data_IF_638533587786
#
_entry.id   IF_638533587786
#
_cell.length_a   1.000
_cell.length_b   1.000
_cell.length_c   1.000
_cell.angle_alpha   90.00
_cell.angle_beta   90.00
_cell.angle_gamma   90.00
#
_symmetry.space_group_name_H-M   'P 1'
#
loop_
_entity.id
_entity.type
_entity.pdbx_description
1 polymer ?
#
# COMPACT_ATOMS: atom_id res chain seq x y z
N UNK A 1 -70.16 -4.01 32.24
CA UNK A 1 -70.28 -5.91 32.49
C UNK A 1 -69.18 -6.37 32.30
N UNK A 2 -68.48 -7.32 33.21
CA UNK A 2 -68.68 -7.95 33.63
C UNK A 2 -68.77 -9.19 31.98
N UNK A 3 -68.05 -10.21 31.79
CA UNK A 3 -66.93 -10.74 32.73
C UNK A 3 -65.77 -11.77 31.02
N UNK A 4 -64.31 -11.63 32.01
CA UNK A 4 -63.58 -12.56 32.54
C UNK A 4 -63.57 -14.50 31.80
N UNK A 5 -62.16 -14.66 31.33
CA UNK A 5 -61.87 -15.64 31.00
C UNK A 5 -61.39 -16.56 29.80
N UNK A 6 -60.63 -16.90 29.50
CA UNK A 6 -59.26 -17.35 30.18
C UNK A 6 -58.34 -18.44 29.01
N UNK A 7 -57.00 -18.35 29.15
CA UNK A 7 -56.12 -19.35 28.94
C UNK A 7 -55.91 -19.26 27.00
N UNK A 8 -54.51 -19.52 26.86
CA UNK A 8 -53.13 -19.91 27.11
C UNK A 8 -51.73 -19.68 26.29
N UNK A 9 -51.03 -19.35 26.38
CA UNK A 9 -49.57 -19.58 26.17
C UNK A 9 -49.02 -20.88 26.02
N UNK A 10 -48.40 -21.01 24.90
CA UNK A 10 -46.55 -21.15 25.20
C UNK A 10 -45.60 -20.43 24.07
N UNK A 11 -45.13 -19.86 24.85
CA UNK A 11 -43.56 -19.83 24.41
C UNK A 11 -42.78 -20.20 23.57
N UNK A 12 -41.92 -19.33 23.25
CA UNK A 12 -40.50 -19.86 24.01
C UNK A 12 -39.42 -18.23 23.18
N UNK A 13 -39.10 -17.74 24.24
CA UNK A 13 -38.19 -16.89 24.53
C UNK A 13 -36.84 -16.74 23.98
N UNK A 14 -36.24 -15.07 24.48
CA UNK A 14 -34.91 -15.20 24.42
C UNK A 14 -34.44 -14.41 25.57
N UNK A 15 -33.96 -14.96 26.46
CA UNK A 15 -33.56 -14.47 27.99
C UNK A 15 -32.78 -13.42 28.09
N UNK A 16 -32.70 -12.11 28.57
CA UNK A 16 -31.92 -11.24 28.73
C UNK A 16 -31.35 -11.07 30.37
N UNK A 17 -30.49 -11.90 30.82
CA UNK A 17 -30.44 -11.90 32.25
C UNK A 17 -29.89 -10.82 33.12
N UNK A 18 -30.40 -9.82 33.54
CA UNK A 18 -30.41 -8.71 34.41
C UNK A 18 -30.25 -9.45 35.78
N UNK A 19 -28.46 -9.63 36.51
CA UNK A 19 -28.79 -10.09 37.64
C UNK A 19 -28.74 -8.28 38.63
N UNK A 20 -29.68 -8.70 39.50
CA UNK A 20 -30.11 -7.92 40.36
C UNK A 20 -29.75 -8.46 41.66
N UNK A 21 -28.44 -7.99 42.37
CA UNK A 21 -27.82 -8.84 43.71
C UNK A 21 -28.59 -7.73 45.22
N UNK A 22 -29.34 -8.99 46.14
CA UNK A 22 -29.39 -8.68 47.42
C UNK A 22 -28.27 -8.20 48.12
N UNK A 23 -27.94 -7.07 49.24
CA UNK A 23 -27.08 -6.84 50.04
C UNK A 23 -26.89 -8.06 51.17
N UNK A 24 -25.77 -8.51 50.70
CA UNK A 24 -25.05 -8.98 51.69
C UNK A 24 -24.38 -8.05 52.63
N UNK A 25 -24.40 -8.02 54.43
CA UNK A 25 -22.97 -6.93 54.60
C UNK A 25 -21.99 -8.31 55.00
N UNK A 26 -20.62 -8.21 53.84
CA UNK A 26 -19.98 -9.00 54.87
C UNK A 26 -18.61 -7.92 53.76
N UNK A 27 -17.94 -7.45 54.93
CA UNK A 27 -16.68 -6.85 54.65
C UNK A 27 -15.38 -7.23 53.46
N UNK A 28 -15.42 -7.70 52.19
CA UNK A 28 -14.78 -8.21 51.50
C UNK A 28 -14.67 -7.09 50.33
N UNK A 29 -14.16 -5.60 50.45
CA UNK A 29 -14.05 -5.05 48.81
C UNK A 29 -13.14 -6.54 48.41
N UNK A 30 -13.70 -6.90 46.97
CA UNK A 30 -12.48 -7.50 45.82
C UNK A 30 -12.58 -5.95 44.98
N UNK A 31 -11.10 -5.76 45.56
CA UNK A 31 -10.40 -4.87 44.12
C UNK A 31 -10.64 -5.37 42.83
N UNK A 32 -11.72 -5.02 42.41
CA UNK A 32 -12.22 -5.19 40.76
C UNK A 32 -10.72 -4.65 39.78
N UNK A 33 -9.72 -5.37 39.67
CA UNK A 33 -8.81 -4.49 39.06
C UNK A 33 -9.09 -4.27 37.65
N UNK A 34 -9.08 -3.23 37.40
CA UNK A 34 -9.23 -2.69 36.20
C UNK A 34 -8.30 -2.83 35.10
N UNK A 35 -8.29 -4.12 34.21
CA UNK A 35 -7.53 -4.46 33.08
C UNK A 35 -7.98 -3.24 31.63
N UNK A 36 -6.88 -3.47 31.14
CA UNK A 36 -7.22 -2.93 29.39
C UNK A 36 -5.87 -3.38 29.06
N UNK A 37 -6.08 -3.47 28.02
CA UNK A 37 -4.82 -3.98 26.99
C UNK A 37 -4.69 -3.20 25.55
N UNK A 38 -3.48 -3.11 25.40
CA UNK A 38 -3.36 -2.09 24.11
C UNK A 38 -2.23 -2.37 23.33
N UNK A 39 -2.48 -2.92 21.63
CA UNK A 39 -1.57 -3.77 20.71
C UNK A 39 -0.73 -2.56 20.04
N UNK A 40 0.65 -2.76 20.14
CA UNK A 40 0.99 -1.88 18.75
C UNK A 40 1.67 -2.92 17.94
N UNK A 41 2.03 -2.79 16.33
CA UNK A 41 2.75 -3.46 15.76
C UNK A 41 4.06 -2.32 14.57
N UNK A 42 5.11 -3.14 14.26
CA UNK A 42 6.01 -2.82 13.95
C UNK A 42 6.70 -3.25 12.90
N UNK A 43 7.26 -2.58 12.04
CA UNK A 43 8.02 -3.32 11.09
C UNK A 43 9.32 -3.99 11.53
N UNK A 44 10.00 -5.30 10.89
CA UNK A 44 11.19 -5.87 10.98
C UNK A 44 12.56 -5.04 10.86
N UNK A 45 12.10 -3.33 10.71
CA UNK A 45 13.31 -3.02 10.81
C UNK A 45 13.71 -2.50 12.74
N UNK A 46 14.81 -1.58 12.69
CA UNK A 46 14.62 -0.70 14.34
C UNK A 46 13.99 0.07 14.13
N UNK A 47 12.80 0.26 15.42
CA UNK A 47 11.82 0.92 15.55
C UNK A 47 12.12 1.57 16.61
N UNK A 48 11.49 2.74 17.06
CA UNK A 48 10.85 3.18 18.23
C UNK A 48 9.86 3.72 18.36
N UNK A 49 9.09 3.09 19.63
CA UNK A 49 7.59 3.38 19.56
C UNK A 49 7.39 4.26 20.56
N UNK A 50 6.61 5.23 20.73
CA UNK A 50 5.99 5.50 22.10
C UNK A 50 4.42 5.39 22.43
N UNK A 51 4.65 4.41 23.81
CA UNK A 51 3.71 3.92 24.34
C UNK A 51 3.17 4.38 25.88
N UNK A 52 1.91 5.21 25.77
CA UNK A 52 1.14 5.14 26.47
C UNK A 52 0.86 4.92 28.06
N UNK A 53 1.02 5.19 29.00
CA UNK A 53 1.14 4.30 30.64
C UNK A 53 -0.36 4.92 30.92
N UNK A 54 -1.50 4.52 31.06
CA UNK A 54 -2.80 5.22 31.78
C UNK A 54 -3.12 5.08 32.96
N UNK A 55 -1.99 4.61 33.63
CA UNK A 55 -1.97 4.47 35.23
C UNK A 55 -2.10 6.26 36.15
N UNK A 56 -2.34 6.08 36.91
CA UNK A 56 -2.82 7.47 37.44
C UNK A 56 -1.78 7.58 39.32
N UNK A 57 -1.53 6.42 39.26
CA UNK A 57 -0.84 6.60 40.54
C UNK A 57 1.22 6.14 40.14
N UNK A 58 1.77 5.75 41.33
CA UNK A 58 3.05 5.22 40.89
C UNK A 58 3.07 3.30 39.79
N UNK A 59 3.84 3.11 38.89
CA UNK A 59 3.33 2.07 38.59
C UNK A 59 5.02 1.28 37.76
N UNK A 60 4.60 0.46 37.89
CA UNK A 60 6.27 -0.73 37.33
C UNK A 60 5.69 -2.04 36.17
N UNK A 61 6.75 -1.37 34.99
CA UNK A 61 6.70 -2.57 34.15
C UNK A 61 7.36 -3.33 34.01
N UNK A 62 6.51 -4.83 33.68
CA UNK A 62 7.45 -6.11 33.35
C UNK A 62 7.24 -6.91 32.36
N UNK A 63 7.81 -7.44 31.72
CA UNK A 63 7.45 -8.73 30.67
C UNK A 63 8.01 -8.16 29.10
N UNK A 64 8.82 -7.19 29.56
CA UNK A 64 10.21 -6.66 28.25
C UNK A 64 11.02 -7.84 28.03
N UNK A 65 11.03 -8.13 26.74
CA UNK A 65 12.22 -8.95 26.04
C UNK A 65 13.09 -8.04 25.72
N UNK A 66 14.09 -8.66 25.61
CA UNK A 66 15.46 -8.28 25.52
C UNK A 66 15.70 -7.82 23.91
N UNK A 67 14.69 -7.43 23.12
CA UNK A 67 14.62 -6.80 21.83
C UNK A 67 13.45 -5.58 22.39
N UNK A 68 13.06 -5.64 22.97
CA UNK A 68 11.63 -4.61 23.32
C UNK A 68 11.75 -3.72 24.75
N UNK A 69 13.28 -3.26 24.50
CA UNK A 69 13.33 -2.20 25.70
C UNK A 69 12.22 -0.81 25.58
N UNK A 70 11.56 -0.98 27.06
CA UNK A 70 11.31 0.17 27.69
C UNK A 70 12.21 1.95 28.01
N UNK A 71 12.40 2.79 27.72
CA UNK A 71 13.45 3.92 28.47
C UNK A 71 13.16 3.54 29.71
N UNK A 72 12.22 3.50 30.74
CA UNK A 72 12.07 3.33 31.74
C UNK A 72 11.18 1.97 31.77
N UNK A 73 11.56 1.46 33.43
CA UNK A 73 10.33 0.35 34.00
C UNK A 73 9.42 0.98 34.89
N UNK A 74 9.95 2.29 35.15
CA UNK A 74 8.98 2.50 36.63
C UNK A 74 8.62 4.28 36.31
N UNK A 75 7.42 4.50 37.20
CA UNK A 75 7.00 5.94 36.73
C UNK A 75 5.64 6.20 37.59
N UNK A 76 5.26 7.61 37.60
CA UNK A 76 4.43 7.84 38.28
C UNK A 76 3.47 8.97 37.56
N UNK A 77 2.04 8.71 37.42
CA UNK A 77 0.75 9.11 36.39
C UNK A 77 0.91 8.86 35.53
N UNK A 78 0.18 9.73 34.54
CA UNK A 78 -0.13 8.85 33.11
C UNK A 78 0.92 9.72 32.46
N UNK A 79 1.24 8.77 31.49
CA UNK A 79 2.65 9.05 30.52
C UNK A 79 3.33 8.48 29.74
N UNK A 80 4.21 9.16 28.73
CA UNK A 80 4.58 8.20 27.52
C UNK A 80 5.39 7.97 27.98
N UNK A 81 5.80 6.86 27.41
CA UNK A 81 7.29 6.17 27.20
C UNK A 81 8.09 5.79 26.16
N UNK A 82 9.03 5.69 25.70
CA UNK A 82 9.81 5.24 24.48
C UNK A 82 10.10 3.96 24.65
N UNK A 83 10.13 2.95 23.45
CA UNK A 83 10.34 1.47 23.70
C UNK A 83 11.02 1.38 22.80
N UNK A 84 12.48 1.04 22.94
CA UNK A 84 13.45 0.80 21.69
C UNK A 84 13.52 -0.94 21.11
N UNK A 85 12.91 -0.88 19.96
CA UNK A 85 12.52 -2.28 18.87
C UNK A 85 13.84 -2.52 18.10
N UNK A 86 14.78 -3.79 18.88
CA UNK A 86 15.69 -3.98 17.81
C UNK A 86 15.52 -4.56 16.53
N UNK A 87 16.18 -4.80 15.47
CA UNK A 87 15.73 -5.38 14.24
C UNK A 87 14.91 -7.02 14.48
N UNK A 88 14.18 -7.40 13.66
CA UNK A 88 14.09 -8.81 13.50
C UNK A 88 14.35 -9.30 11.92
N UNK A 89 15.41 -9.89 12.21
CA UNK A 89 16.01 -10.22 11.10
C UNK A 89 15.38 -11.76 10.53
N UNK A 90 14.24 -12.27 11.29
CA UNK A 90 13.66 -13.58 11.18
C UNK A 90 12.46 -13.25 9.97
N UNK A 91 11.95 -14.37 9.35
CA UNK A 91 10.61 -14.40 8.34
C UNK A 91 9.84 -14.59 9.12
N UNK A 92 9.62 -15.10 10.53
CA UNK A 92 8.71 -14.89 11.53
C UNK A 92 8.70 -13.65 12.06
N UNK A 93 7.13 -13.20 12.22
CA UNK A 93 6.71 -12.51 13.59
C UNK A 93 7.07 -12.57 15.23
N UNK A 94 7.54 -12.02 15.72
CA UNK A 94 7.59 -11.59 17.35
C UNK A 94 6.79 -10.89 17.98
N UNK A 95 6.69 -11.32 19.06
CA UNK A 95 5.57 -10.34 20.21
C UNK A 95 6.44 -10.37 21.33
N UNK A 96 6.19 -9.35 22.24
CA UNK A 96 6.30 -9.14 23.12
C UNK A 96 5.18 -8.22 24.43
N UNK A 97 5.05 -8.93 25.41
CA UNK A 97 3.88 -8.59 26.15
C UNK A 97 4.58 -8.33 27.41
N UNK A 98 4.13 -6.68 27.76
CA UNK A 98 4.58 -6.13 28.80
C UNK A 98 3.13 -5.85 29.54
N UNK A 99 3.71 -5.66 30.68
CA UNK A 99 2.19 -5.72 32.38
C UNK A 99 2.65 -4.16 32.59
N UNK A 100 2.23 -2.63 33.10
CA UNK A 100 2.33 -1.84 33.16
C UNK A 100 0.77 -2.12 34.61
N UNK A 101 1.74 -2.42 35.76
CA UNK A 101 1.17 -2.66 37.32
C UNK A 101 0.50 -1.52 38.11
N UNK A 102 -0.26 -0.75 38.64
CA UNK A 102 -0.35 0.23 39.36
C UNK A 102 -1.40 -0.21 40.19
N UNK A 103 -1.03 -0.84 42.02
CA UNK A 103 -1.97 -1.24 43.06
C UNK A 103 -3.47 -1.84 42.57
N UNK A 104 -4.28 -1.19 41.79
CA UNK A 104 -5.50 -1.76 41.86
C UNK A 104 -5.60 -1.63 40.22
N UNK A 105 -4.67 -1.81 39.47
CA UNK A 105 -4.59 -1.46 37.86
C UNK A 105 -3.65 -2.62 37.03
N UNK A 106 -4.00 -2.96 35.95
CA UNK A 106 -2.97 -3.95 35.05
C UNK A 106 -3.41 -3.48 33.65
N UNK A 107 -2.66 -2.88 33.13
CA UNK A 107 -2.49 -2.37 31.57
C UNK A 107 -1.31 -3.38 30.91
N UNK A 108 -2.43 -4.63 29.85
CA UNK A 108 -1.10 -5.09 28.71
C UNK A 108 -0.97 -4.59 28.17
N UNK A 109 0.36 -4.20 27.43
CA UNK A 109 1.14 -3.98 26.39
C UNK A 109 1.71 -4.77 25.23
N UNK A 110 0.87 -5.24 24.32
CA UNK A 110 1.40 -6.12 23.42
C UNK A 110 2.01 -5.32 22.22
N UNK A 111 3.43 -5.56 22.23
CA UNK A 111 4.42 -5.13 20.74
C UNK A 111 4.19 -6.60 19.82
N UNK A 112 3.86 -6.54 18.66
CA UNK A 112 4.32 -7.37 17.35
C UNK A 112 5.15 -6.65 16.83
N UNK A 113 6.03 -7.42 16.63
CA UNK A 113 7.06 -6.99 15.12
C UNK A 113 7.11 -7.77 14.09
N UNK A 114 6.83 -7.34 13.02
CA UNK A 114 7.25 -8.59 11.39
C UNK A 114 8.33 -8.98 11.44
N UNK A 115 8.15 -10.03 10.78
CA UNK A 115 9.41 -10.81 10.58
C UNK A 115 9.67 -10.20 8.80
N UNK A 116 11.27 -10.51 8.78
CA UNK A 116 11.42 -9.78 6.64
C UNK A 116 10.83 -10.78 5.76
N UNK A 117 9.72 -11.34 5.73
CA UNK A 117 9.37 -12.53 4.91
C UNK A 117 9.25 -11.55 3.82
N UNK A 118 9.38 -12.66 2.74
CA UNK A 118 9.57 -11.55 1.04
C UNK A 118 8.00 -11.80 1.02
N UNK A 119 7.08 -11.15 0.78
CA UNK A 119 5.97 -11.40 0.19
C UNK A 119 5.95 -11.30 -1.44
N UNK A 120 5.04 -12.55 -1.58
CA UNK A 120 5.28 -12.57 -3.17
C UNK A 120 4.34 -12.67 -4.24
N UNK A 121 4.09 -11.86 -5.22
CA UNK A 121 2.99 -11.10 -5.72
C UNK A 121 2.43 -11.60 -7.30
N UNK A 122 1.41 -12.14 -7.46
CA UNK A 122 1.08 -13.07 -8.57
C UNK A 122 0.86 -11.59 -9.93
N UNK A 123 1.50 -11.65 -11.13
CA UNK A 123 1.43 -10.50 -11.95
C UNK A 123 1.09 -10.99 -13.33
N UNK A 124 -0.50 -10.31 -13.75
CA UNK A 124 -1.00 -10.83 -15.35
C UNK A 124 -0.77 -9.62 -15.94
N UNK A 125 -0.17 -9.72 -17.33
CA UNK A 125 -0.20 -8.82 -18.47
C UNK A 125 -1.53 -9.38 -19.84
N UNK A 126 -2.21 -8.08 -19.10
CA UNK A 126 -3.55 -8.04 -20.67
C UNK A 126 -3.11 -7.21 -21.88
N UNK A 127 -3.11 -7.69 -22.60
CA UNK A 127 -2.15 -7.49 -23.66
C UNK A 127 -3.68 -7.53 -24.57
N UNK A 128 -3.99 -6.06 -24.62
CA UNK A 128 -5.34 -5.64 -25.57
C UNK A 128 -4.64 -5.26 -27.30
N UNK A 129 -5.29 -6.36 -28.20
CA UNK A 129 -4.35 -6.14 -29.61
C UNK A 129 -5.90 -5.95 -30.69
N UNK A 130 -5.79 -5.28 -31.49
CA UNK A 130 -6.67 -5.91 -32.91
C UNK A 130 -5.41 -6.65 -34.10
N UNK A 131 -4.21 -6.38 -34.14
CA UNK A 131 -3.28 -6.67 -35.36
C UNK A 131 -2.05 -7.39 -34.69
N UNK A 132 -2.41 -8.60 -34.89
CA UNK A 132 -1.28 -9.69 -34.63
C UNK A 132 0.06 -9.98 -34.33
N UNK A 133 0.33 -9.05 -35.85
CA UNK A 133 1.43 -8.91 -36.58
C UNK A 133 1.76 -7.33 -36.01
N UNK A 134 1.33 -6.65 -35.37
CA UNK A 134 1.96 -5.27 -35.34
C UNK A 134 2.42 -5.70 -33.91
N UNK A 135 3.69 -5.29 -33.88
CA UNK A 135 4.25 -5.55 -32.40
C UNK A 135 3.67 -4.80 -31.36
N UNK A 136 3.51 -3.69 -31.51
CA UNK A 136 3.03 -2.64 -30.64
C UNK A 136 2.07 -2.43 -30.03
N UNK A 137 0.88 -3.69 -30.52
CA UNK A 137 0.14 -4.21 -30.32
C UNK A 137 -0.28 -5.69 -29.55
N UNK A 138 0.36 -6.28 -30.44
CA UNK A 138 0.80 -7.88 -29.13
C UNK A 138 2.47 -7.86 -28.69
N UNK A 139 2.55 -7.31 -28.26
CA UNK A 139 4.03 -7.21 -27.35
C UNK A 139 4.22 -8.41 -26.94
N UNK A 140 5.25 -8.88 -26.97
CA UNK A 140 5.68 -10.07 -26.73
C UNK A 140 5.79 -10.67 -25.72
N UNK A 141 5.44 -12.32 -24.91
CA UNK A 141 6.15 -12.22 -23.44
C UNK A 141 7.35 -12.33 -22.55
N UNK A 142 8.42 -12.34 -23.84
CA UNK A 142 9.70 -12.28 -23.18
C UNK A 142 9.54 -10.52 -22.72
N UNK A 143 9.65 -9.38 -23.69
CA UNK A 143 9.46 -7.96 -23.49
C UNK A 143 8.68 -8.09 -21.95
N UNK A 144 7.49 -8.42 -21.98
CA UNK A 144 6.83 -8.14 -20.35
C UNK A 144 7.45 -9.00 -19.50
N UNK A 145 8.03 -9.86 -19.59
CA UNK A 145 8.63 -10.50 -18.93
C UNK A 145 10.24 -9.39 -18.54
N UNK A 146 10.95 -8.51 -19.51
CA UNK A 146 11.79 -8.08 -19.27
C UNK A 146 11.49 -6.88 -18.12
N UNK A 147 10.17 -6.35 -18.76
CA UNK A 147 9.52 -4.74 -16.97
C UNK A 147 9.73 -5.82 -15.94
N UNK A 148 9.05 -6.76 -15.24
CA UNK A 148 8.37 -7.30 -14.32
C UNK A 148 10.11 -7.64 -13.69
N UNK A 149 10.81 -8.22 -14.72
CA UNK A 149 12.36 -8.51 -14.05
C UNK A 149 12.76 -7.28 -13.40
N UNK A 150 13.07 -6.16 -14.30
CA UNK A 150 13.31 -4.60 -13.92
C UNK A 150 12.56 -4.15 -12.37
N UNK A 151 11.57 -4.55 -12.31
CA UNK A 151 11.03 -4.18 -11.55
C UNK A 151 11.79 -4.69 -10.00
N UNK A 152 11.89 -6.97 -10.41
CA UNK A 152 11.99 -7.19 -9.46
C UNK A 152 13.42 -6.78 -8.63
N UNK A 153 14.37 -6.38 -10.05
CA UNK A 153 15.78 -5.53 -9.64
C UNK A 153 15.44 -4.27 -8.86
N UNK A 154 14.62 -3.85 -8.92
CA UNK A 154 14.28 -2.44 -8.29
C UNK A 154 14.25 -2.98 -6.25
N UNK A 155 12.82 -3.73 -6.72
CA UNK A 155 12.39 -4.36 -5.59
C UNK A 155 13.20 -4.82 -4.19
N UNK A 156 14.38 -5.71 -4.99
CA UNK A 156 15.55 -6.30 -4.33
C UNK A 156 16.34 -5.06 -3.50
N UNK A 157 16.36 -4.09 -4.38
CA UNK A 157 17.50 -3.38 -3.70
C UNK A 157 18.79 -3.55 -4.50
N UNK A 158 18.82 -4.12 -5.66
CA UNK A 158 20.06 -4.50 -6.33
C UNK A 158 20.85 -3.30 -7.09
N UNK A 159 20.10 -2.25 -7.07
CA UNK A 159 20.84 -0.96 -7.66
C UNK A 159 21.45 -0.19 -6.35
N UNK A 160 21.26 -0.62 -4.92
CA UNK A 160 21.83 0.06 -4.23
C UNK A 160 21.04 0.51 -3.09
N UNK A 161 19.42 0.58 -3.69
CA UNK A 161 18.72 0.94 -2.79
C UNK A 161 18.35 0.26 -1.59
N UNK A 162 16.72 0.61 -1.23
CA UNK A 162 16.15 -0.54 0.20
C UNK A 162 15.77 -1.75 -0.70
N UNK A 163 15.83 -2.74 0.31
CA UNK A 163 15.14 -4.00 -0.44
C UNK A 163 13.75 -3.70 0.65
N UNK A 164 12.81 -4.39 -0.43
CA UNK A 164 11.94 -4.47 -0.49
C UNK A 164 10.78 -5.45 0.32
N UNK A 165 11.54 -6.49 0.23
CA UNK A 165 10.86 -7.62 0.73
C UNK A 165 9.81 -7.73 -0.26
N UNK A 166 9.72 -7.88 -1.43
CA UNK A 166 8.46 -7.95 -1.96
C UNK A 166 9.16 -8.64 -3.44
N UNK A 167 8.49 -10.05 -4.33
CA UNK A 167 9.03 -10.19 -4.81
C UNK A 167 7.96 -10.52 -6.23
N UNK A 168 7.58 -10.11 -7.51
CA UNK A 168 6.80 -10.55 -8.27
C UNK A 168 6.93 -11.73 -9.47
N UNK A 169 5.91 -12.29 -9.77
CA UNK A 169 6.21 -13.59 -10.46
C UNK A 169 4.72 -13.16 -11.58
N UNK A 170 5.22 -14.09 -12.77
CA UNK A 170 4.11 -13.87 -13.68
C UNK A 170 3.15 -15.31 -13.30
N UNK A 171 2.08 -14.87 -13.33
CA UNK A 171 0.63 -15.79 -12.69
C UNK A 171 0.93 -16.89 -13.61
N UNK A 172 0.71 -18.46 -13.35
CA UNK A 172 0.60 -19.86 -13.99
C UNK A 172 -0.38 -19.64 -14.04
N UNK A 173 -1.37 -19.93 -13.09
CA UNK A 173 -2.48 -20.23 -13.23
C UNK A 173 -3.80 -19.08 -13.60
N UNK A 174 -4.61 -19.51 -14.74
CA UNK A 174 -5.91 -18.44 -14.83
C UNK A 174 -6.55 -18.46 -13.51
N UNK A 175 -7.84 -17.59 -13.10
CA UNK A 175 -8.72 -17.71 -12.05
C UNK A 175 -9.52 -18.99 -12.44
N UNK A 176 -9.55 -19.43 -12.98
CA UNK A 176 -10.37 -20.83 -13.17
C UNK A 176 -10.10 -22.07 -12.61
N UNK A 177 -8.82 -21.72 -12.28
CA UNK A 177 -7.43 -22.93 -11.72
C UNK A 177 -6.60 -23.06 -13.16
N UNK A 178 -7.06 -22.93 -14.41
CA UNK A 178 -6.17 -23.68 -15.46
C UNK A 178 -4.79 -23.43 -15.92
N UNK A 179 -4.11 -23.73 -16.68
CA UNK A 179 -2.51 -23.38 -17.05
C UNK A 179 -2.73 -22.19 -17.63
N UNK A 180 -2.03 -21.18 -17.58
CA UNK A 180 -1.96 -20.13 -19.15
C UNK A 180 -0.91 -21.11 -19.92
N UNK A 181 -1.36 -20.74 -21.27
CA UNK A 181 -0.06 -21.00 -22.42
C UNK A 181 0.97 -20.49 -22.27
N UNK A 182 1.15 -19.49 -21.81
CA UNK A 182 2.06 -18.34 -21.45
C UNK A 182 1.69 -17.41 -20.18
N UNK A 183 2.82 -18.00 -19.11
CA UNK A 183 2.87 -17.44 -18.23
C UNK A 183 2.90 -15.82 -17.89
N UNK A 184 1.27 -15.31 -17.49
CA UNK A 184 1.69 -14.04 -16.50
C UNK A 184 1.12 -13.09 -17.77
N UNK A 185 0.65 -13.97 -19.01
CA UNK A 185 -0.03 -13.00 -20.32
C UNK A 185 -1.21 -13.97 -20.66
N UNK A 186 -2.51 -12.72 -20.75
CA UNK A 186 -3.63 -13.24 -21.37
C UNK A 186 -3.24 -12.19 -22.54
N UNK A 187 -3.64 -12.66 -24.13
CA UNK A 187 -3.65 -11.60 -25.24
C UNK A 187 -5.11 -11.75 -25.54
N UNK A 188 -5.80 -10.31 -26.20
CA UNK A 188 -7.31 -10.00 -25.78
C UNK A 188 -7.69 -9.11 -27.08
N UNK A 189 -7.93 -10.01 -28.25
CA UNK A 189 -8.26 -9.22 -29.57
C UNK A 189 -9.38 -8.57 -29.17
N UNK A 190 -9.02 -7.42 -30.03
CA UNK A 190 -10.56 -6.24 -30.04
C UNK A 190 -10.34 -5.52 -30.82
N UNK A 191 -11.94 -4.99 -31.75
CA UNK A 191 -11.80 -3.91 -32.25
C UNK A 191 -11.34 -2.61 -31.64
N UNK A 192 -11.67 -1.83 -30.32
CA UNK A 192 -11.23 -1.13 -29.54
C UNK A 192 -9.88 -1.19 -29.20
N UNK A 193 -8.04 -0.99 -29.99
CA UNK A 193 -7.10 -1.43 -29.04
C UNK A 193 -6.57 0.17 -28.53
N UNK A 194 -6.58 1.15 -29.45
CA UNK A 194 -6.20 2.62 -28.75
C UNK A 194 -6.80 2.96 -28.21
N UNK A 195 -6.54 3.59 -26.75
CA UNK A 195 -7.51 3.63 -26.10
C UNK A 195 -6.96 5.17 -25.16
N UNK A 196 -7.91 5.75 -24.95
CA UNK A 196 -7.35 6.82 -23.90
C UNK A 196 -7.39 6.29 -22.44
N UNK A 197 -6.28 6.53 -21.84
CA UNK A 197 -6.05 5.38 -20.78
C UNK A 197 -6.35 6.01 -19.54
N UNK A 198 -7.13 7.45 -19.08
CA UNK A 198 -7.97 8.10 -18.13
C UNK A 198 -9.23 7.52 -18.17
N UNK A 199 -9.69 7.60 -19.50
CA UNK A 199 -10.81 6.80 -19.16
C UNK A 199 -10.84 5.36 -19.40
N UNK A 200 -9.74 4.73 -19.83
CA UNK A 200 -10.32 3.28 -19.30
C UNK A 200 -9.98 3.52 -17.82
N UNK A 201 -8.91 3.95 -17.03
CA UNK A 201 -8.73 3.51 -16.12
C UNK A 201 -9.93 4.36 -14.88
N UNK A 202 -10.41 5.36 -14.85
CA UNK A 202 -11.44 5.89 -14.54
C UNK A 202 -13.12 5.55 -15.09
N UNK A 203 -13.10 4.56 -16.22
CA UNK A 203 -14.40 4.07 -16.20
C UNK A 203 -14.91 3.32 -15.04
N UNK A 204 -16.30 3.37 -14.83
CA UNK A 204 -17.19 3.31 -13.61
C UNK A 204 -18.70 2.03 -14.19
N UNK A 205 -18.39 2.44 -15.34
CA UNK A 205 -19.84 1.73 -15.88
C UNK A 205 -19.20 0.06 -16.29
N UNK A 206 -18.31 -0.80 -15.36
CA UNK A 206 -18.77 -2.38 -15.06
C UNK A 206 -17.62 -2.75 -16.61
N UNK A 207 -17.73 -1.83 -17.90
CA UNK A 207 -17.44 -2.35 -19.01
C UNK A 207 -15.54 -2.60 -18.85
N UNK A 208 -14.70 -1.83 -18.48
CA UNK A 208 -13.29 -2.11 -17.97
C UNK A 208 -12.94 -3.32 -16.86
N UNK A 209 -13.87 -3.17 -15.61
CA UNK A 209 -13.48 -4.06 -14.67
C UNK A 209 -14.29 -5.50 -14.80
N UNK A 210 -15.07 -5.32 -16.01
CA UNK A 210 -14.77 -7.26 -16.69
C UNK A 210 -14.12 -7.75 -16.88
N UNK A 211 -12.85 -6.94 -17.30
CA UNK A 211 -11.55 -7.62 -17.89
C UNK A 211 -10.72 -8.29 -16.49
N UNK A 212 -10.94 -7.44 -15.63
CA UNK A 212 -9.94 -8.03 -14.38
C UNK A 212 -9.96 -9.49 -14.01
N UNK A 213 -8.55 -10.01 -13.75
CA UNK A 213 -8.45 -11.08 -12.87
C UNK A 213 -8.88 -10.49 -11.42
N UNK A 214 -9.28 -11.34 -10.70
CA UNK A 214 -9.48 -11.00 -8.86
C UNK A 214 -8.04 -10.54 -8.60
N UNK A 215 -8.11 -9.08 -8.23
CA UNK A 215 -7.27 -8.56 -7.36
C UNK A 215 -6.56 -8.74 -6.23
N UNK A 216 -7.39 -9.81 -5.09
CA UNK A 216 -6.50 -10.49 -4.18
C UNK A 216 -6.32 -11.73 -4.68
N UNK A 217 -6.29 -11.94 -6.08
CA UNK A 217 -5.61 -13.22 -6.34
C UNK A 217 -3.82 -12.38 -7.05
N UNK A 218 -4.13 -11.44 -8.16
CA UNK A 218 -3.62 -10.81 -9.24
C UNK A 218 -3.16 -9.58 -9.03
N UNK A 219 -1.72 -8.85 -9.41
CA UNK A 219 -1.82 -7.67 -10.41
C UNK A 219 -1.92 -7.69 -11.33
N UNK A 220 -3.41 -6.99 -11.70
CA UNK A 220 -3.67 -6.87 -13.07
C UNK A 220 -2.66 -6.00 -13.39
N UNK A 221 -2.18 -6.25 -15.19
CA UNK A 221 -1.55 -5.34 -15.74
C UNK A 221 -2.09 -4.81 -16.96
N UNK A 222 -2.58 -3.49 -17.89
CA UNK A 222 -2.80 -3.68 -18.99
C UNK A 222 -2.07 -3.09 -19.70
N UNK A 223 -1.33 -3.38 -21.04
CA UNK A 223 -1.15 -3.55 -22.09
C UNK A 223 -1.66 -2.90 -23.27
N UNK A 224 -1.22 -1.79 -23.72
CA UNK A 224 -2.13 -1.63 -25.07
C UNK A 224 -1.88 0.13 -25.91
N UNK A 225 -2.00 0.69 -26.89
CA UNK A 225 -1.44 1.74 -27.27
C UNK A 225 -2.47 2.41 -26.70
N UNK A 226 -1.83 4.12 -25.82
CA UNK A 226 -2.79 5.15 -25.74
C UNK A 226 -2.80 5.85 -26.95
N UNK A 227 -4.54 6.66 -26.74
CA UNK A 227 -5.16 7.15 -28.01
C UNK A 227 -4.69 8.57 -27.87
N UNK A 228 -4.35 8.83 -26.69
CA UNK A 228 -3.77 10.45 -26.04
C UNK A 228 -2.82 10.32 -25.07
N UNK A 229 -2.15 11.13 -25.05
CA UNK A 229 -0.66 10.34 -24.35
C UNK A 229 0.63 11.95 -24.54
N UNK A 230 0.57 12.04 -25.71
CA UNK A 230 1.71 13.48 -26.06
C UNK A 230 0.57 14.78 -25.40
N UNK A 231 1.41 14.89 -24.00
CA UNK A 231 1.02 16.60 -23.90
C UNK A 231 1.77 17.21 -24.36
N UNK A 232 2.41 18.57 -23.83
CA UNK A 232 3.10 19.73 -23.95
C UNK A 232 4.65 19.06 -23.35
N UNK A 233 4.33 18.17 -21.90
CA UNK A 233 5.37 17.48 -20.62
C UNK A 233 5.53 16.07 -20.96
N UNK A 234 4.87 15.88 -22.51
CA UNK A 234 6.16 14.43 -22.68
C UNK A 234 5.18 13.42 -23.21
N UNK A 235 5.23 12.10 -23.29
CA UNK A 235 4.37 10.70 -23.55
C UNK A 235 4.08 10.03 -22.18
N UNK A 236 3.09 9.99 -21.92
CA UNK A 236 2.63 9.35 -20.89
C UNK A 236 3.01 7.52 -20.90
N UNK A 237 3.78 6.92 -19.81
CA UNK A 237 4.17 5.76 -20.42
C UNK A 237 3.47 4.81 -19.74
N UNK A 238 3.11 5.60 -18.62
CA UNK A 238 2.30 4.41 -17.51
C UNK A 238 1.27 4.92 -16.62
N UNK A 239 -0.01 4.45 -16.38
CA UNK A 239 -0.75 5.07 -15.13
C UNK A 239 -1.18 3.73 -14.40
N UNK A 240 -1.37 4.11 -13.03
CA UNK A 240 -1.99 3.45 -11.47
C UNK A 240 -2.61 3.47 -10.95
N UNK A 241 -3.75 2.72 -10.76
CA UNK A 241 -4.52 2.59 -9.39
C UNK A 241 -3.59 3.21 -7.80
N UNK A 242 -3.83 4.03 -7.24
CA UNK A 242 -3.65 4.34 -5.77
C UNK A 242 -3.89 3.37 -4.84
N UNK A 243 -3.78 2.74 -3.65
CA UNK A 243 -4.17 1.78 -2.88
C UNK A 243 -5.17 2.44 -2.20
N UNK A 244 -6.31 1.64 -1.18
CA UNK A 244 -6.71 2.12 0.02
C UNK A 244 -6.46 1.60 1.14
N UNK A 245 -6.64 2.60 2.10
CA UNK A 245 -6.43 2.04 3.60
C UNK A 245 -7.63 1.70 4.33
N UNK A 246 -7.56 0.91 5.06
CA UNK A 246 -9.37 0.98 6.41
C UNK A 246 -8.43 1.95 7.66
N UNK A 247 -9.84 2.57 7.67
CA UNK A 247 -9.82 3.95 8.55
C UNK A 247 -9.03 3.29 9.95
N UNK A 248 -8.99 1.48 10.35
CA UNK A 248 -8.61 1.49 11.51
C UNK A 248 -6.74 1.15 11.45
N UNK A 249 -6.38 1.30 9.72
CA UNK A 249 -5.10 1.37 9.54
C UNK A 249 -4.80 2.61 8.67
N UNK A 250 -5.19 3.61 9.02
CA UNK A 250 -4.78 4.60 8.23
C UNK A 250 -3.13 4.81 8.21
N UNK A 251 -3.28 5.48 6.84
CA UNK A 251 -1.66 5.45 6.21
C UNK A 251 -1.52 7.26 5.80
N UNK A 252 -0.50 8.14 6.19
CA UNK A 252 -1.39 9.30 5.60
C UNK A 252 -1.15 9.30 3.64
N UNK A 253 -1.78 10.24 3.16
CA UNK A 253 -1.28 10.26 1.77
C UNK A 253 -1.62 9.18 0.90
N UNK A 254 -3.12 8.71 1.97
CA UNK A 254 -3.32 7.43 0.70
C UNK A 254 -4.88 7.49 1.37
N UNK A 255 -5.95 6.95 0.21
CA UNK A 255 -7.14 6.99 -0.28
C UNK A 255 -8.05 6.03 1.32
N UNK A 256 -9.47 6.61 2.17
CA UNK A 256 -9.56 5.90 2.88
C UNK A 256 -10.59 5.11 2.61
N UNK A 257 -10.89 3.99 3.03
CA UNK A 257 -12.06 2.97 2.46
C UNK A 257 -12.29 2.43 4.30
N UNK A 258 -14.03 2.46 4.43
CA UNK A 258 -14.84 1.63 5.41
C UNK A 258 -15.06 0.20 5.16
N UNK A 259 -14.47 -0.06 4.28
CA UNK A 259 -14.48 -1.60 3.75
C UNK A 259 -13.05 -2.28 3.83
N UNK A 260 -13.16 -3.44 4.68
CA UNK A 260 -11.19 -3.82 5.00
C UNK A 260 -11.16 -5.15 4.42
N UNK A 261 -12.39 -5.22 3.64
CA UNK A 261 -12.09 -6.45 2.97
C UNK A 261 -13.55 -6.20 1.69
N UNK A 262 -12.52 -6.17 0.19
CA UNK A 262 -13.14 -5.59 -1.11
C UNK A 262 -13.00 -7.06 -1.92
N UNK A 263 -14.25 -7.35 -2.67
CA UNK A 263 -13.84 -8.74 -3.59
C UNK A 263 -13.66 -7.69 -4.90
N UNK A 264 -13.73 -8.68 -6.35
CA UNK A 264 -13.87 -8.30 -7.57
C UNK A 264 -15.60 -7.95 -8.12
N UNK A 265 -16.23 -8.38 -7.58
CA UNK A 265 -17.85 -8.32 -7.57
C UNK A 265 -18.25 -7.31 -7.18
N UNK A 266 -17.30 -6.57 -6.06
CA UNK A 266 -17.64 -5.02 -5.69
C UNK A 266 -17.54 -3.81 -6.55
N UNK A 267 -16.45 -4.39 -7.56
CA UNK A 267 -15.70 -3.35 -8.38
C UNK A 267 -17.00 -3.05 -9.51
N UNK A 268 -16.63 -1.50 -9.89
CA UNK A 268 -17.34 -1.62 -11.42
C UNK A 268 -16.04 -0.71 -12.08
N UNK A 269 -14.92 -0.28 -11.84
CA UNK A 269 -14.16 -0.07 -12.65
C UNK A 269 -12.86 -0.77 -12.40
N UNK A 270 -11.47 -1.05 -13.34
CA UNK A 270 -10.45 -1.81 -14.02
C UNK A 270 -9.00 -1.72 -12.85
N UNK A 271 -9.30 -1.75 -11.23
CA UNK A 271 -8.47 -1.08 -10.49
C UNK A 271 -7.24 -2.15 -10.96
N UNK A 272 -6.10 -1.37 -11.34
CA UNK A 272 -5.18 -2.36 -12.41
C UNK A 272 -3.84 -0.96 -12.43
N UNK A 273 -2.97 -1.64 -13.22
CA UNK A 273 -1.83 -0.59 -13.85
C UNK A 273 -2.22 -0.72 -15.28
N UNK A 274 -1.88 0.07 -16.42
CA UNK A 274 -1.73 0.17 -17.40
C UNK A 274 -0.59 0.77 -17.82
N UNK A 275 -0.23 0.12 -18.96
CA UNK A 275 1.09 0.78 -19.71
C UNK A 275 0.77 0.67 -21.41
N UNK A 276 1.71 1.53 -21.76
CA UNK A 276 1.50 1.69 -22.90
C UNK A 276 2.68 1.35 -23.99
N UNK A 277 2.05 0.49 -24.96
CA UNK A 277 2.27 -0.22 -25.98
C UNK A 277 3.27 0.65 -26.89
N UNK A 278 2.98 1.68 -27.27
CA UNK A 278 3.62 2.97 -28.15
C UNK A 278 4.82 2.98 -27.98
N UNK A 279 5.38 3.15 -26.89
CA UNK A 279 6.67 2.99 -26.57
C UNK A 279 7.40 1.40 -25.85
N UNK A 280 6.69 0.41 -26.50
CA UNK A 280 6.97 -0.75 -25.28
C UNK A 280 8.69 -1.16 -25.86
N UNK A 281 9.34 -0.95 -26.87
CA UNK A 281 10.58 -1.68 -27.12
C UNK A 281 11.69 -0.35 -27.19
N UNK A 282 11.28 0.91 -26.48
CA UNK A 282 12.28 2.12 -26.16
C UNK A 282 12.93 1.87 -24.90
N UNK A 283 14.17 2.33 -25.17
CA UNK A 283 15.19 1.84 -23.77
C UNK A 283 14.87 2.58 -22.53
N UNK A 284 14.34 3.39 -22.93
CA UNK A 284 13.60 4.69 -21.21
C UNK A 284 12.23 3.73 -20.50
N UNK A 285 11.27 3.36 -21.31
CA UNK A 285 10.46 2.51 -20.76
C UNK A 285 10.52 1.47 -19.23
N UNK A 286 11.43 1.28 -19.61
CA UNK A 286 11.85 -0.25 -19.16
C UNK A 286 11.39 -0.35 -17.40
N UNK A 287 11.99 1.20 -16.51
CA UNK A 287 11.68 1.34 -15.31
C UNK A 287 9.95 1.78 -15.01
N UNK A 288 9.44 1.98 -16.31
CA UNK A 288 7.72 2.32 -15.91
C UNK A 288 7.16 1.62 -15.22
N UNK A 289 7.19 -0.07 -14.97
CA UNK A 289 6.24 -0.51 -14.52
C UNK A 289 7.03 -0.89 -13.13
N UNK A 290 8.28 -0.43 -12.72
CA UNK A 290 8.61 -0.15 -11.40
C UNK A 290 8.10 0.87 -10.59
N UNK A 291 7.96 1.81 -11.62
CA UNK A 291 7.18 3.03 -11.15
C UNK A 291 5.73 2.57 -10.68
N UNK A 292 4.94 2.27 -11.67
CA UNK A 292 3.59 2.40 -11.30
C UNK A 292 3.19 1.11 -10.43
N UNK A 293 4.04 -0.07 -10.43
CA UNK A 293 4.31 -0.82 -9.27
C UNK A 293 3.76 0.30 -7.67
N UNK A 294 5.15 1.04 -7.18
CA UNK A 294 5.52 1.87 -6.45
C UNK A 294 3.99 2.87 -6.22
N UNK A 295 3.06 3.03 -7.01
CA UNK A 295 1.84 3.84 -7.14
C UNK A 295 0.90 2.69 -6.30
N UNK A 296 0.69 1.53 -7.19
CA UNK A 296 -0.14 0.33 -7.10
C UNK A 296 0.18 -0.17 -5.33
N UNK A 297 1.41 0.04 -4.82
CA UNK A 297 1.59 -0.46 -3.11
C UNK A 297 2.16 0.94 -2.81
N UNK A 298 1.00 2.03 -2.68
CA UNK A 298 1.17 3.05 -2.29
C UNK A 298 2.00 4.73 -1.97
N UNK A 299 3.10 4.41 -2.71
CA UNK A 299 4.51 5.41 -3.09
C UNK A 299 3.74 6.57 -3.49
N UNK A 300 4.15 7.85 -3.56
CA UNK A 300 3.63 8.86 -4.46
C UNK A 300 5.24 9.39 -5.06
N UNK A 301 5.06 10.42 -6.03
CA UNK A 301 6.28 10.83 -6.90
C UNK A 301 7.21 12.01 -5.75
N UNK A 302 8.24 11.87 -5.90
CA UNK A 302 9.09 12.53 -4.68
C UNK A 302 9.31 13.63 -4.69
N UNK A 303 8.93 14.51 -5.74
CA UNK A 303 8.74 15.71 -6.43
C UNK A 303 7.63 16.74 -5.95
N UNK A 304 8.02 17.69 -5.79
CA UNK A 304 6.63 18.30 -4.95
C UNK A 304 5.31 18.39 -5.75
N UNK A 305 3.99 17.96 -5.52
CA UNK A 305 2.72 18.01 -6.20
C UNK A 305 2.00 18.67 -5.04
N UNK A 306 1.31 20.30 -5.57
CA UNK A 306 0.53 20.97 -4.75
C UNK A 306 0.03 21.47 -6.12
N UNK A 307 -1.47 22.45 -5.16
CA UNK A 307 -2.24 23.10 -6.45
C UNK A 307 -0.79 24.51 -7.03
N UNK A 308 -0.19 24.91 -6.81
CA UNK A 308 0.81 25.61 -7.31
C UNK A 308 2.23 25.06 -7.53
N UNK A 309 2.79 25.67 -8.57
CA UNK A 309 3.94 25.88 -9.60
C UNK A 309 4.76 26.45 -8.71
N UNK A 310 5.12 26.98 -7.69
CA UNK A 310 6.17 27.37 -7.05
C UNK A 310 6.44 26.51 -5.54
N UNK A 311 5.68 25.76 -5.26
CA UNK A 311 5.37 25.58 -3.84
C UNK A 311 6.43 24.09 -3.94
N UNK A 312 7.37 24.08 -2.99
CA UNK A 312 8.54 23.23 -2.90
C UNK A 312 8.07 22.66 -1.15
N UNK A 313 6.55 21.61 -1.02
CA UNK A 313 6.77 20.71 -0.10
C UNK A 313 6.97 19.17 -0.41
N UNK A 314 7.04 18.33 0.86
CA UNK A 314 6.99 17.17 0.85
C UNK A 314 6.02 16.49 0.54
N UNK A 315 5.28 15.91 -0.11
CA UNK A 315 3.88 15.23 -1.02
C UNK A 315 3.73 13.85 -0.78
N UNK A 316 5.09 13.10 -0.95
CA UNK A 316 5.31 12.00 -0.98
C UNK A 316 5.43 11.07 0.59
N UNK A 317 5.68 11.67 1.33
CA UNK A 317 5.20 11.32 2.80
C UNK A 317 6.49 10.34 3.54
N UNK A 318 7.50 10.52 2.61
CA UNK A 318 9.26 9.79 3.24
C UNK A 318 9.78 10.71 3.51
N UNK A 319 10.43 10.76 4.72
CA UNK A 319 11.24 12.16 4.86
C UNK A 319 12.49 11.79 4.80
N UNK A 320 13.19 10.74 4.44
CA UNK A 320 14.41 10.36 3.76
C UNK A 320 14.52 10.32 2.14
N UNK A 321 13.03 11.30 1.35
CA UNK A 321 13.29 11.16 0.09
C UNK A 321 13.43 12.74 0.18
N UNK A 322 14.80 13.48 -0.70
CA UNK A 322 14.64 14.54 -1.03
C UNK A 322 13.43 15.42 -1.84
N UNK A 323 12.60 16.04 -1.62
CA UNK A 323 11.92 16.56 -2.18
C UNK A 323 11.93 17.64 -3.37
N UNK A 324 11.66 17.89 -4.37
CA UNK A 324 12.15 19.08 -4.93
C UNK A 324 10.99 19.41 -6.36
N UNK A 325 11.38 20.79 -6.19
CA UNK A 325 10.10 21.24 -7.35
C UNK A 325 10.25 21.00 -8.95
N UNK A 326 9.80 20.34 -9.67
CA UNK A 326 9.79 19.57 -11.09
C UNK A 326 9.47 20.92 -11.92
N UNK A 327 8.52 21.55 -12.04
CA UNK A 327 8.44 22.71 -12.65
C UNK A 327 9.91 23.98 -12.81
N UNK A 328 10.52 23.69 -11.61
CA UNK A 328 12.26 24.34 -11.59
C UNK A 328 12.97 23.63 -12.44
N UNK A 329 13.09 22.63 -12.30
CA UNK A 329 13.21 21.38 -12.60
C UNK A 329 13.40 21.57 -14.37
N UNK A 330 12.20 21.71 -14.83
CA UNK A 330 11.70 21.44 -16.11
C UNK A 330 11.98 22.72 -16.93
N UNK A 331 11.69 23.97 -16.28
CA UNK A 331 12.22 25.33 -17.19
C UNK A 331 13.79 25.54 -17.01
N UNK A 332 14.69 24.74 -15.96
CA UNK A 332 15.90 24.86 -16.20
C UNK A 332 16.55 23.90 -17.57
N UNK A 333 15.97 22.67 -17.64
CA UNK A 333 16.21 21.89 -18.61
C UNK A 333 15.73 22.50 -20.25
N UNK A 334 14.51 23.17 -20.29
CA UNK A 334 14.35 23.99 -21.13
C UNK A 334 15.52 25.14 -21.60
N UNK A 335 16.19 25.70 -20.61
CA UNK A 335 16.81 26.52 -20.65
C UNK A 335 18.63 26.13 -20.88
N UNK A 336 18.49 24.72 -20.35
CA UNK A 336 19.94 24.38 -20.89
C UNK A 336 20.17 23.68 -22.03
N UNK A 337 18.87 23.11 -22.68
CA UNK A 337 19.05 22.39 -24.22
C UNK A 337 19.25 23.18 -25.14
N UNK A 338 19.00 24.53 -24.87
CA UNK A 338 19.44 26.02 -26.05
C UNK A 338 20.54 26.18 -25.55
N UNK A 339 21.27 26.49 -24.61
CA UNK A 339 22.16 27.27 -23.69
C UNK A 339 23.54 26.34 -23.32
N UNK A 340 23.39 25.04 -22.85
CA UNK A 340 24.78 24.25 -22.55
C UNK A 340 25.03 23.84 -24.04
N UNK A 341 26.31 23.29 -23.82
CA UNK A 341 26.98 22.20 -24.72
C UNK A 341 26.24 20.77 -24.51
N UNK A 342 26.28 19.58 -25.29
CA UNK A 342 25.55 18.22 -25.37
C UNK A 342 26.32 17.96 -24.13
N UNK A 343 27.48 17.67 -23.81
CA UNK A 343 28.21 17.25 -22.88
C UNK A 343 27.73 18.15 -21.46
N UNK A 344 27.63 18.85 -21.19
CA UNK A 344 27.23 19.93 -20.26
C UNK A 344 25.79 19.41 -19.86
N UNK A 345 24.76 19.49 -20.46
CA UNK A 345 23.40 18.93 -20.61
C UNK A 345 23.49 17.75 -20.08
N UNK A 346 23.92 16.55 -20.39
CA UNK A 346 24.27 15.49 -20.04
C UNK A 346 24.32 15.29 -18.32
N UNK A 347 25.80 15.95 -18.28
CA UNK A 347 25.76 16.30 -16.70
C UNK A 347 24.97 16.76 -15.63
N UNK A 348 24.14 17.81 -16.14
CA UNK A 348 23.28 18.61 -15.29
C UNK A 348 22.10 17.65 -15.47
N UNK A 349 21.15 17.15 -16.70
CA UNK A 349 20.37 16.55 -16.45
C UNK A 349 19.76 15.51 -15.44
N UNK A 350 20.51 14.96 -14.68
CA UNK A 350 20.38 14.16 -13.39
C UNK A 350 20.63 14.56 -12.46
N UNK A 351 20.54 16.15 -11.84
CA UNK A 351 20.78 16.35 -11.02
C UNK A 351 19.25 17.59 -10.43
N UNK A 352 19.06 17.07 -9.14
CA UNK A 352 18.33 18.08 -9.23
C UNK A 352 18.74 19.07 -7.42
N UNK A 353 17.35 20.08 -7.35
CA UNK A 353 18.07 21.48 -6.57
C UNK A 353 16.85 20.81 -5.06
N UNK A 354 16.88 20.33 -3.96
CA UNK A 354 16.28 19.69 -3.27
C UNK A 354 15.97 20.96 -2.32
N UNK A 355 14.18 20.92 -1.90
CA UNK A 355 13.61 21.88 -0.99
C UNK A 355 14.37 23.02 0.01
N UNK A 356 15.09 22.12 0.57
CA UNK A 356 16.03 22.75 1.49
C UNK A 356 17.55 23.71 0.87
N UNK A 357 17.87 23.45 -1.12
CA UNK A 357 18.80 24.13 -2.04
C UNK A 357 19.94 22.79 -1.83
N UNK A 358 20.19 22.02 -1.06
CA UNK A 358 20.80 20.64 -1.23
C UNK A 358 21.10 20.24 -2.94
N UNK A 359 21.79 20.00 -3.78
CA UNK A 359 22.26 19.48 -5.00
C UNK A 359 22.52 17.83 -4.73
N UNK A 360 21.07 16.85 -5.70
CA UNK A 360 21.78 15.42 -5.44
C UNK A 360 21.40 14.99 -6.53
N UNK A 361 21.67 13.85 -6.88
CA UNK A 361 21.84 12.82 -7.84
C UNK A 361 19.70 12.17 -7.91
N UNK A 362 19.53 12.20 -9.00
CA UNK A 362 18.19 11.59 -9.57
C UNK A 362 18.08 10.29 -9.63
N UNK A 363 17.73 9.09 -8.27
CA UNK A 363 18.16 7.70 -8.35
C UNK A 363 16.68 7.02 -8.04
N UNK A 364 16.05 8.03 -7.24
CA UNK A 364 14.33 7.28 -6.87
C UNK A 364 13.59 6.70 -8.03
N UNK A 365 12.81 5.70 -8.10
CA UNK A 365 11.72 4.94 -9.03
C UNK A 365 10.95 5.87 -8.55
N UNK A 366 10.61 6.65 -8.00
CA UNK A 366 8.83 7.30 -8.21
C UNK A 366 9.40 8.89 -8.37
N UNK A 367 10.71 8.99 -9.27
CA UNK A 367 11.25 10.34 -9.91
C UNK A 367 10.40 10.39 -11.39
N UNK A 368 10.74 11.37 -12.19
CA UNK A 368 10.83 11.62 -14.16
C UNK A 368 12.03 11.92 -14.18
N UNK A 369 11.58 11.96 -15.89
CA UNK A 369 12.18 12.79 -16.72
C UNK A 369 13.76 11.74 -16.57
N UNK A 370 14.88 12.53 -16.23
CA UNK A 370 16.28 11.65 -16.14
C UNK A 370 16.91 11.23 -15.19
N UNK A 371 17.65 10.33 -14.73
CA UNK A 371 17.89 10.13 -13.64
C UNK A 371 17.99 8.34 -13.67
N UNK A 372 18.63 7.39 -12.65
CA UNK A 372 18.41 6.58 -12.79
C UNK A 372 17.34 5.35 -12.18
N UNK A 373 16.56 5.81 -11.85
CA UNK A 373 14.98 5.74 -11.35
C UNK A 373 14.83 4.23 -11.09
N UNK A 374 15.75 3.77 -10.16
CA UNK A 374 15.89 2.30 -9.78
C UNK A 374 16.29 1.38 -7.70
N UNK A 375 16.16 3.13 -7.63
CA UNK A 375 16.75 2.97 -5.77
C UNK A 375 14.83 3.10 -5.14
N UNK A 376 14.69 2.59 -4.23
CA UNK A 376 13.71 3.26 -3.24
C UNK A 376 14.42 3.17 -1.81
N UNK A 377 13.76 3.73 -0.90
CA UNK A 377 14.06 4.25 0.42
C UNK A 377 13.90 3.43 1.20
N UNK A 378 14.31 3.56 2.85
CA UNK A 378 13.77 2.54 3.48
C UNK A 378 12.01 3.31 4.42
N UNK A 379 11.90 4.41 4.25
CA UNK A 379 10.63 5.37 4.00
C UNK A 379 9.85 4.62 3.48
N UNK A 380 10.06 4.67 1.68
CA UNK A 380 9.23 4.32 0.78
C UNK A 380 8.94 2.41 1.19
N UNK A 381 9.89 1.89 1.68
CA UNK A 381 9.58 0.38 1.78
C UNK A 381 8.53 0.10 3.27
N UNK A 382 8.91 1.31 4.25
CA UNK A 382 7.56 1.08 5.26
C UNK A 382 6.05 1.51 5.16
N UNK A 383 6.21 2.46 3.92
CA UNK A 383 4.67 2.19 3.08
C UNK A 383 4.28 1.41 2.44
N UNK A 384 5.31 0.79 1.81
CA UNK A 384 4.78 -0.14 0.91
C UNK A 384 4.00 -1.33 1.87
N UNK A 385 5.51 -1.85 2.64
CA UNK A 385 5.13 -2.97 4.07
C UNK A 385 3.55 -2.94 4.39
N UNK A 386 3.22 -1.71 4.96
CA UNK A 386 2.25 -1.20 5.60
C UNK A 386 0.67 -1.27 4.54
N UNK A 387 0.65 -0.72 2.85
CA UNK A 387 -0.01 -1.45 2.37
C UNK A 387 -0.46 -2.60 1.95
N UNK A 388 0.78 -3.24 1.95
CA UNK A 388 0.64 -5.21 1.41
C UNK A 388 0.04 -5.55 2.95
N UNK A 389 0.02 -4.91 4.51
CA UNK A 389 -0.72 -5.58 5.14
C UNK A 389 -2.20 -5.20 5.60
N UNK A 390 -2.54 -4.05 5.04
CA UNK A 390 -3.78 -3.04 5.27
C UNK A 390 -4.64 -3.09 3.99
N UNK A 391 -4.15 -2.65 2.91
CA UNK A 391 -5.35 -3.07 1.84
C UNK A 391 -5.58 -3.74 1.56
N UNK A 392 -7.02 -3.90 1.27
CA UNK A 392 -7.73 -4.42 -0.14
C UNK A 392 -7.64 -4.98 -1.15
N UNK A 393 -7.63 -5.58 -2.14
CA UNK A 393 -7.95 -5.27 -3.53
C UNK A 393 -6.12 -5.81 -3.89
N UNK A 394 -5.17 -6.63 -3.04
CA UNK A 394 -3.90 -7.09 -3.52
C UNK A 394 -3.68 -8.58 -2.73
N UNK A 395 -2.75 -9.40 -3.72
CA UNK A 395 -3.13 -10.89 -3.76
C UNK A 395 -2.12 -10.94 -2.51
N UNK A 396 -2.30 -10.84 -1.00
CA UNK A 396 -1.37 -11.28 -0.03
C UNK A 396 -2.95 -12.29 0.49
N UNK A 397 -1.72 -12.96 1.37
CA UNK A 397 -2.69 -14.10 2.21
C UNK A 397 -4.01 -13.90 3.47
N UNK A 398 -3.71 -12.23 3.73
CA UNK A 398 -4.66 -11.71 4.52
C UNK A 398 -6.21 -11.85 3.45
N UNK A 399 -5.91 -11.51 2.09
CA UNK A 399 -7.00 -11.43 1.19
C UNK A 399 -7.53 -12.33 0.79
N UNK A 400 -6.56 -13.12 0.57
CA UNK A 400 -7.02 -14.60 -0.09
C UNK A 400 -7.98 -15.25 1.15
N UNK A 401 -7.85 -14.76 2.46
CA UNK A 401 -8.76 -15.60 3.31
C UNK A 401 -9.66 -14.55 4.28
N UNK A 402 -10.90 -13.99 3.36
CA UNK A 402 -12.12 -12.95 3.47
C UNK A 402 -12.57 -13.68 4.38
N UNK A 403 -13.19 -13.39 5.46
CA UNK A 403 -14.19 -12.95 6.43
C UNK A 403 -15.24 -12.90 5.81
N UNK A 404 -16.04 -14.06 5.41
CA UNK A 404 -17.44 -13.47 4.34
C UNK A 404 -18.25 -13.17 5.20
N UNK A 405 -18.35 -13.03 6.94
CA UNK A 405 -19.32 -11.92 7.70
C UNK A 405 -19.35 -10.37 7.47
N UNK A 406 -17.89 -10.03 6.83
CA UNK A 406 -17.27 -8.69 6.42
C UNK A 406 -17.76 -8.47 5.29
N UNK A 407 -18.49 -9.43 4.34
CA UNK A 407 -18.11 -8.94 2.73
C UNK A 407 -19.85 -7.71 2.42
N UNK A 408 -19.34 -7.14 1.80
CA UNK A 408 -20.43 -6.68 0.79
C UNK A 408 -21.34 -6.93 0.32
N UNK A 409 -22.56 -6.72 -0.10
CA UNK A 409 -23.46 -7.62 -1.43
C UNK A 409 -23.25 -6.64 -2.43
N UNK A 410 -22.98 -6.70 -3.98
CA UNK A 410 -22.90 -5.67 -4.73
C UNK A 410 -21.62 -4.82 -4.64
N UNK A 411 -21.90 -4.07 -5.81
CA UNK A 411 -20.74 -3.21 -5.61
C UNK A 411 -20.83 -1.88 -4.97
N UNK A 412 -19.62 -1.37 -4.45
CA UNK A 412 -19.02 -0.62 -3.42
C UNK A 412 -18.83 0.57 -4.41
N UNK A 413 -19.15 1.84 -3.84
CA UNK A 413 -18.63 3.44 -4.18
C UNK A 413 -17.88 3.26 -3.53
N UNK A 414 -16.55 3.65 -4.47
CA UNK A 414 -15.07 3.80 -3.67
C UNK A 414 -14.29 4.96 -4.60
N UNK A 415 -13.40 6.25 -4.08
CA UNK A 415 -12.95 7.11 -4.84
C UNK A 415 -11.88 6.40 -5.45
N UNK A 416 -12.37 6.57 -6.83
CA UNK A 416 -10.98 5.83 -8.24
C UNK A 416 -9.75 7.27 -8.62
N UNK A 417 -8.72 6.80 -7.40
CA UNK A 417 -7.28 7.90 -8.30
C UNK A 417 -6.43 7.18 -8.50
N UNK A 418 -5.99 7.57 -9.25
CA UNK A 418 -5.13 7.20 -10.75
C UNK A 418 -3.74 8.47 -10.20
N UNK A 419 -2.26 7.79 -10.46
CA UNK A 419 -1.37 8.52 -10.60
C UNK A 419 -0.86 8.04 -12.08
N UNK A 420 0.19 9.19 -12.44
CA UNK A 420 1.06 9.30 -14.12
C UNK A 420 1.74 10.22 -13.94
#
# INVERSE_FOLDING_TARGET
MKKIFSFGLPFVSCVVAVFFLLPSCGDNEEIVQRKSEKSYSVDEGKNQLVVEIPCRKAWSLSGAAEWCVPTTTEGRGKTSITVNIAPNGAEESRSCTMQAVSEDTRHTITITQYGAETIVLPVVFHVLYNDRNDSLQYVEAGRLADFLEAANLCYAGEYGGAELNVRFTLATDSPDGEKLAVPGVEYLQRDEYEIDCEVFMTDNSGKYAALLWDPNRYINVFMYQFASGETADGVTLGISHFPYTPIDAYLEGTNLTNYPYITLSNLMYPYSISLNSKCAYESYILMTLSHELGHYLGLRHVFSEGDSESVCIDSDYCEDTPSYNREDYLRYMAWAGGNLSPEEYVAVRVLREGCSGEQFVSVNVMDYNYGDQNRFTDDQRSRVRHILRNSPLIPTERNARIQRSMLHDGPIDLPIVTMK
#
